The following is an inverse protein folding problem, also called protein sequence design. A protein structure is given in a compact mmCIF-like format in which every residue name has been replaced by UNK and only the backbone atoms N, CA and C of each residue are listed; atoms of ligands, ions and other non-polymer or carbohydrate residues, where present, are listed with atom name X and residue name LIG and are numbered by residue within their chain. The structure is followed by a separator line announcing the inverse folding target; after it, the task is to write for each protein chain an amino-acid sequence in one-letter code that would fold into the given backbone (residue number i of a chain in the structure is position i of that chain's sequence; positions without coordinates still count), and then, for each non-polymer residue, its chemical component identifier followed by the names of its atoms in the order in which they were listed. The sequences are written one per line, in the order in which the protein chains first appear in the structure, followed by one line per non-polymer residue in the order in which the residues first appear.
data_IF_659584843113
#
_entry.id   IF_659584843113
#
_cell.length_a   1.000
_cell.length_b   1.000
_cell.length_c   1.000
_cell.angle_alpha   90.00
_cell.angle_beta   90.00
_cell.angle_gamma   90.00
#
_symmetry.space_group_name_H-M   'P 1'
#
loop_
_entity.id
_entity.type
_entity.pdbx_description
1 polymer ?
#
# COMPACT_ATOMS: atom_id res chain seq x y z
N UNK A 1 29.34 4.63 -7.98
CA UNK A 1 28.11 5.50 -8.71
C UNK A 1 27.83 6.74 -7.66
N UNK A 2 28.08 7.56 -8.56
CA UNK A 2 27.47 9.29 -8.54
C UNK A 2 26.47 9.97 -7.86
N UNK A 3 25.34 8.45 -7.32
CA UNK A 3 24.19 8.52 -6.60
C UNK A 3 24.28 9.50 -5.58
N UNK A 4 23.40 10.20 -5.69
CA UNK A 4 23.20 11.42 -4.56
C UNK A 4 22.53 10.62 -3.20
N UNK A 5 22.08 9.81 -3.48
CA UNK A 5 21.13 8.43 -2.06
C UNK A 5 21.58 7.29 -2.60
N UNK A 6 21.58 6.16 -1.57
CA UNK A 6 21.54 4.48 -2.04
C UNK A 6 20.30 4.55 -0.66
N UNK A 7 19.24 3.14 -1.50
CA UNK A 7 18.50 2.38 -0.73
C UNK A 7 18.80 1.10 -0.41
N UNK A 8 18.72 0.90 0.58
CA UNK A 8 19.31 -1.14 0.98
C UNK A 8 18.55 -1.34 1.47
N UNK A 9 17.39 -2.16 1.42
CA UNK A 9 16.56 -3.26 2.03
C UNK A 9 17.53 -4.52 2.26
N UNK A 10 17.18 -5.09 3.83
CA UNK A 10 18.35 -6.27 4.01
C UNK A 10 17.21 -7.26 3.91
N UNK A 11 18.06 -8.21 3.87
CA UNK A 11 17.10 -9.58 3.40
C UNK A 11 16.07 -10.06 4.53
N UNK A 12 14.90 -10.51 4.34
CA UNK A 12 13.80 -11.00 5.46
C UNK A 12 13.72 -12.30 4.94
N UNK A 13 13.34 -13.34 6.26
CA UNK A 13 12.66 -14.51 5.73
C UNK A 13 12.27 -15.17 4.22
N UNK A 14 11.22 -14.08 3.87
CA UNK A 14 10.97 -14.37 2.20
C UNK A 14 11.81 -13.66 1.29
N UNK A 15 12.41 -13.01 1.15
CA UNK A 15 13.18 -12.28 0.49
C UNK A 15 14.97 -12.33 1.07
N UNK A 16 15.20 -13.36 0.53
CA UNK A 16 17.06 -13.77 0.90
C UNK A 16 17.86 -13.02 0.37
N UNK A 17 17.58 -12.36 -0.34
CA UNK A 17 18.84 -10.88 -1.45
C UNK A 17 18.86 -9.67 -0.34
N UNK A 18 19.72 -8.90 -0.60
CA UNK A 18 19.83 -7.80 -0.33
C UNK A 18 19.33 -6.69 -1.61
N UNK A 19 18.19 -5.97 -1.40
CA UNK A 19 17.80 -5.28 -2.26
C UNK A 19 18.66 -3.56 -2.10
N UNK A 20 19.16 -3.67 -3.51
CA UNK A 20 20.18 -1.90 -3.00
C UNK A 20 19.26 -1.42 -4.84
N UNK A 21 18.95 -0.20 -4.36
CA UNK A 21 18.58 0.97 -5.28
C UNK A 21 19.48 1.86 -4.65
N UNK A 22 19.16 2.97 -6.21
CA UNK A 22 19.50 4.01 -6.40
C UNK A 22 19.36 4.83 -7.17
N UNK A 23 19.30 6.36 -7.61
CA UNK A 23 19.16 7.33 -8.46
C UNK A 23 20.18 7.40 -9.19
N UNK A 24 19.70 7.31 -10.59
CA UNK A 24 21.16 7.80 -11.84
C UNK A 24 21.12 9.68 -11.76
N UNK A 25 22.36 10.22 -11.69
CA UNK A 25 22.60 11.67 -12.19
C UNK A 25 21.82 11.79 -13.31
N UNK A 26 21.34 13.22 -13.44
CA UNK A 26 20.52 13.75 -14.78
C UNK A 26 21.78 12.94 -15.69
N UNK A 27 21.00 12.67 -16.32
CA UNK A 27 22.01 12.37 -18.02
C UNK A 27 21.95 13.59 -18.46
N UNK A 28 22.89 14.38 -19.63
CA UNK A 28 22.55 15.60 -20.55
C UNK A 28 21.80 15.14 -21.61
N UNK A 29 20.78 15.97 -22.41
CA UNK A 29 20.04 15.44 -23.43
C UNK A 29 21.19 15.20 -24.43
N UNK A 30 20.81 14.03 -25.21
CA UNK A 30 21.49 13.71 -26.47
C UNK A 30 22.73 12.44 -25.91
N UNK A 31 23.04 12.09 -24.77
CA UNK A 31 24.06 11.10 -24.56
C UNK A 31 23.38 10.14 -24.55
N UNK A 32 23.48 8.86 -24.88
CA UNK A 32 23.55 7.41 -24.98
C UNK A 32 23.85 6.99 -23.50
N UNK A 33 22.84 6.37 -22.56
CA UNK A 33 23.08 5.77 -21.56
C UNK A 33 23.55 4.25 -21.47
N UNK A 34 24.54 4.16 -20.63
CA UNK A 34 25.21 3.15 -20.52
C UNK A 34 24.39 1.72 -20.25
N UNK A 35 24.71 0.81 -21.19
CA UNK A 35 24.17 -0.64 -20.75
C UNK A 35 24.15 -1.14 -19.39
N UNK A 36 22.69 -1.75 -18.96
CA UNK A 36 23.11 -1.74 -17.57
C UNK A 36 23.91 -3.03 -17.30
N UNK A 37 24.54 -3.26 -16.63
CA UNK A 37 24.61 -4.44 -16.07
C UNK A 37 24.09 -5.45 -15.42
N UNK A 38 24.75 -6.92 -15.90
CA UNK A 38 23.77 -8.14 -15.21
C UNK A 38 23.38 -8.08 -14.06
N UNK A 39 21.98 -8.40 -13.82
CA UNK A 39 21.00 -8.17 -12.56
C UNK A 39 20.82 -7.10 -12.13
N UNK A 40 20.63 -5.71 -13.34
CA UNK A 40 20.93 -4.74 -12.28
C UNK A 40 19.50 -4.44 -13.39
N UNK A 41 18.15 -3.47 -13.00
CA UNK A 41 16.51 -3.31 -13.33
C UNK A 41 16.73 -1.52 -12.84
N UNK A 42 16.35 -0.98 -13.96
CA UNK A 42 15.85 0.20 -14.07
C UNK A 42 14.56 0.27 -14.62
N UNK A 43 14.25 1.73 -13.64
CA UNK A 43 12.73 2.01 -13.70
C UNK A 43 13.00 3.41 -13.74
N UNK A 44 12.95 4.27 -14.33
CA UNK A 44 12.71 5.85 -14.78
C UNK A 44 13.89 6.22 -14.56
N UNK A 45 13.86 6.90 -13.69
CA UNK A 45 15.93 7.66 -12.35
C UNK A 45 16.26 6.48 -11.53
N UNK A 46 15.62 5.49 -11.42
CA UNK A 46 15.74 4.40 -10.46
C UNK A 46 16.75 3.00 -10.89
N UNK A 47 17.31 2.97 -10.76
CA UNK A 47 18.42 1.81 -10.46
C UNK A 47 18.03 0.73 -9.32
N UNK A 48 17.90 -0.68 -9.77
CA UNK A 48 18.05 -1.50 -8.38
C UNK A 48 18.95 -3.06 -8.75
N UNK A 49 19.35 -3.47 -7.81
CA UNK A 49 20.05 -4.85 -8.10
C UNK A 49 19.39 -5.94 -6.69
N UNK A 50 19.04 -7.13 -6.85
CA UNK A 50 19.29 -7.72 -5.80
C UNK A 50 20.58 -8.68 -5.45
N UNK A 51 21.27 -8.32 -4.36
CA UNK A 51 22.64 -8.88 -3.87
C UNK A 51 22.74 -10.08 -3.22
N UNK A 52 23.52 -10.97 -3.66
CA UNK A 52 24.02 -11.72 -2.34
C UNK A 52 24.46 -11.22 -0.91
N UNK A 53 24.14 -11.26 0.05
CA UNK A 53 24.39 -10.94 1.31
C UNK A 53 25.26 -11.55 1.66
N UNK A 54 25.86 -12.57 1.13
CA UNK A 54 27.44 -13.71 1.21
C UNK A 54 28.49 -12.71 0.58
N UNK A 55 28.49 -12.21 -0.67
CA UNK A 55 29.10 -12.48 -1.87
C UNK A 55 29.27 -10.77 -2.38
N UNK A 56 28.16 -10.06 -2.32
CA UNK A 56 27.67 -8.98 -2.47
C UNK A 56 27.36 -8.44 -4.12
N UNK A 57 27.34 -9.76 -4.73
CA UNK A 57 27.80 -9.96 -6.33
C UNK A 57 25.94 -10.05 -6.81
N UNK A 58 25.61 -9.48 -7.54
CA UNK A 58 24.24 -9.52 -8.25
C UNK A 58 23.69 -10.81 -8.46
N UNK A 59 22.80 -11.09 -7.75
CA UNK A 59 21.87 -11.78 -8.15
C UNK A 59 21.39 -12.13 -9.23
N UNK A 60 21.11 -13.36 -10.38
CA UNK A 60 21.07 -13.69 -11.75
C UNK A 60 19.28 -13.05 -11.39
N UNK A 61 18.57 -12.03 -11.58
CA UNK A 61 17.19 -11.39 -11.63
C UNK A 61 16.31 -12.61 -11.71
N UNK A 62 15.31 -12.76 -10.61
CA UNK A 62 14.18 -13.56 -10.29
C UNK A 62 13.61 -13.11 -11.87
N UNK A 63 12.92 -13.91 -12.87
CA UNK A 63 12.37 -13.98 -13.62
C UNK A 63 10.82 -12.78 -12.91
N UNK A 64 11.30 -11.58 -13.28
CA UNK A 64 10.19 -10.63 -13.37
C UNK A 64 8.90 -10.65 -13.94
N UNK A 65 7.79 -11.80 -13.42
CA UNK A 65 6.99 -11.56 -14.46
C UNK A 65 5.51 -10.42 -14.13
N UNK A 66 5.78 -9.33 -13.67
CA UNK A 66 5.16 -8.01 -13.36
C UNK A 66 3.69 -8.26 -13.05
N UNK A 67 3.45 -9.55 -12.54
CA UNK A 67 1.81 -9.72 -12.56
C UNK A 67 1.63 -9.66 -11.31
N UNK A 68 2.07 -9.80 -10.04
CA UNK A 68 1.66 -8.53 -8.65
C UNK A 68 1.86 -7.49 -8.95
N UNK A 69 3.05 -7.25 -10.07
CA UNK A 69 2.75 -5.63 -9.81
C UNK A 69 1.58 -4.89 -10.66
N UNK A 70 1.23 -5.81 -11.95
CA UNK A 70 -0.13 -4.88 -12.49
C UNK A 70 -1.35 -4.95 -11.23
N UNK A 71 -1.54 -6.12 -10.67
CA UNK A 71 -2.99 -6.50 -9.63
C UNK A 71 -2.63 -5.07 -8.77
N UNK A 72 -1.29 -5.09 -7.72
CA UNK A 72 -0.83 -3.92 -6.87
C UNK A 72 -1.73 -2.81 -7.81
N UNK A 73 -1.06 -2.52 -8.63
CA UNK A 73 -1.66 -1.20 -9.64
C UNK A 73 -3.16 -0.81 -9.81
N UNK A 74 -3.67 -2.43 -10.29
CA UNK A 74 -4.70 -2.06 -10.43
C UNK A 74 -5.75 -1.38 -9.38
N UNK A 75 -4.88 -2.06 -8.29
CA UNK A 75 -6.17 -1.88 -7.03
C UNK A 75 -6.21 -0.55 -6.38
N UNK A 76 -5.30 0.30 -6.85
CA UNK A 76 -5.54 2.07 -6.48
C UNK A 76 -5.36 2.64 -7.42
N UNK A 77 -4.56 2.47 -8.92
CA UNK A 77 -4.77 3.29 -9.97
C UNK A 77 -4.93 3.23 -11.31
N UNK A 78 -6.15 1.75 -10.91
CA UNK A 78 -6.99 1.55 -12.48
C UNK A 78 -5.98 1.66 -13.65
N UNK A 79 -5.26 1.09 -13.65
CA UNK A 79 -4.48 1.19 -15.47
C UNK A 79 -5.20 2.25 -16.39
N UNK A 80 -4.08 2.67 -17.10
CA UNK A 80 -4.55 3.64 -18.67
C UNK A 80 -5.07 4.41 -18.36
N UNK A 81 -5.53 4.88 -17.31
CA UNK A 81 -5.88 6.06 -16.92
C UNK A 81 -4.62 7.42 -15.79
N UNK A 82 -5.38 8.47 -15.68
CA UNK A 82 -4.73 9.55 -14.52
C UNK A 82 -4.84 8.91 -13.08
N UNK A 83 -3.33 8.61 -12.79
CA UNK A 83 -4.22 7.74 -11.67
C UNK A 83 -4.48 8.69 -10.11
N UNK A 84 -4.47 10.05 -10.47
CA UNK A 84 -5.26 11.27 -10.10
C UNK A 84 -7.03 10.79 -9.95
N UNK A 85 -7.75 10.37 -11.12
CA UNK A 85 -8.77 9.89 -11.63
C UNK A 85 -9.19 8.49 -10.66
N UNK A 86 -7.91 7.49 -11.33
CA UNK A 86 -8.26 6.61 -10.93
C UNK A 86 -8.89 6.42 -9.41
N UNK A 87 -7.82 6.96 -8.41
CA UNK A 87 -7.72 7.12 -6.82
C UNK A 87 -9.46 7.82 -6.77
N UNK A 88 -9.72 8.59 -7.45
CA UNK A 88 -11.06 9.05 -7.19
C UNK A 88 -12.50 8.21 -7.43
N UNK A 89 -11.86 7.45 -8.31
CA UNK A 89 -12.97 6.37 -8.32
C UNK A 89 -13.31 5.41 -7.66
N UNK A 90 -11.97 5.36 -7.36
CA UNK A 90 -11.84 3.54 -6.27
C UNK A 90 -12.32 4.59 -5.23
N UNK A 91 -12.11 5.51 -4.58
CA UNK A 91 -12.35 6.17 -3.33
C UNK A 91 -13.67 6.58 -3.18
N UNK A 92 -14.68 6.95 -4.29
CA UNK A 92 -16.31 6.51 -4.38
C UNK A 92 -16.70 5.47 -4.08
N UNK A 93 -15.79 4.43 -5.23
CA UNK A 93 -16.56 2.83 -4.83
C UNK A 93 -16.35 2.48 -3.50
N UNK A 94 -15.46 2.60 -2.36
CA UNK A 94 -15.00 2.78 -1.65
C UNK A 94 -16.20 3.30 -0.62
N UNK A 95 -16.02 4.20 -0.58
CA UNK A 95 -16.96 4.75 0.44
C UNK A 95 -18.51 4.28 0.38
N UNK A 96 -19.30 4.07 -1.14
CA UNK A 96 -20.45 3.28 -1.02
C UNK A 96 -20.53 1.90 -0.66
N UNK A 97 -19.51 1.36 -0.70
CA UNK A 97 -19.56 0.10 -0.13
C UNK A 97 -19.18 0.22 1.58
N UNK A 98 -18.38 1.23 1.94
CA UNK A 98 -18.77 1.45 3.70
C UNK A 98 -19.58 2.10 4.02
N UNK A 99 -20.46 2.48 3.00
CA UNK A 99 -22.04 3.18 3.12
C UNK A 99 -22.82 1.74 3.41
N UNK A 100 -22.78 1.13 2.24
CA UNK A 100 -23.12 0.05 2.09
C UNK A 100 -23.24 -1.24 3.66
N UNK A 101 -22.37 -1.10 3.51
CA UNK A 101 -21.68 -2.06 4.98
C UNK A 101 -22.65 -2.05 6.25
N UNK A 102 -22.31 -0.59 6.32
CA UNK A 102 -22.99 -0.03 7.66
C UNK A 102 -24.31 0.25 7.67
N UNK A 103 -24.92 0.38 6.74
CA UNK A 103 -26.28 0.59 6.43
C UNK A 103 -27.08 -1.14 6.59
N UNK A 104 -26.28 -1.48 5.91
CA UNK A 104 -26.41 -3.22 6.11
C UNK A 104 -26.69 -3.79 7.61
N UNK A 105 -25.78 -4.11 8.20
CA UNK A 105 -25.99 -3.92 9.71
C UNK A 105 -27.09 -3.50 10.17
N UNK A 106 -27.03 -1.98 10.26
CA UNK A 106 -28.12 -1.56 10.73
C UNK A 106 -29.70 -2.16 10.33
N UNK A 107 -29.70 -2.45 9.33
CA UNK A 107 -31.03 -2.67 8.70
C UNK A 107 -31.12 -4.50 8.23
N UNK A 108 -30.14 -5.22 8.50
CA UNK A 108 -30.41 -6.81 8.65
C UNK A 108 -30.31 -6.86 10.31
N UNK A 109 -31.78 -6.88 11.17
CA UNK A 109 -31.05 -6.93 12.75
C UNK A 109 -30.93 -8.75 12.36
N UNK A 110 -31.03 -9.78 11.87
CA UNK A 110 -31.41 -10.93 11.77
C UNK A 110 -29.95 -11.69 10.87
N UNK A 111 -28.94 -10.83 10.46
CA UNK A 111 -28.08 -10.95 9.36
C UNK A 111 -27.30 -12.21 10.26
N UNK A 112 -27.13 -12.59 11.68
CA UNK A 112 -26.47 -13.44 12.20
C UNK A 112 -27.29 -15.02 11.75
N UNK A 113 -28.68 -14.35 12.26
CA UNK A 113 -29.77 -16.05 12.14
C UNK A 113 -29.77 -16.37 10.81
N UNK A 114 -30.28 -15.79 9.68
CA UNK A 114 -29.94 -16.28 8.25
C UNK A 114 -28.89 -16.59 7.43
N UNK A 115 -27.40 -16.50 8.59
CA UNK A 115 -26.22 -16.53 7.44
C UNK A 115 -26.15 -18.00 7.40
N UNK A 116 -26.75 -18.71 8.14
CA UNK A 116 -26.68 -20.62 8.47
C UNK A 116 -27.79 -21.24 6.87
N UNK A 117 -28.27 -20.25 6.82
CA UNK A 117 -29.35 -20.68 5.49
C UNK A 117 -29.45 -21.00 4.08
N UNK A 118 -28.23 -21.88 3.75
CA UNK A 118 -27.90 -21.92 2.35
C UNK A 118 -28.69 -22.64 1.49
N UNK A 119 -29.56 -22.70 0.32
CA UNK A 119 -30.49 -23.23 -0.02
C UNK A 119 -29.51 -23.29 -1.71
N UNK A 120 -28.99 -24.10 -2.25
CA UNK A 120 -28.38 -24.52 -3.42
C UNK A 120 -29.25 -24.83 -4.26
N UNK A 121 -28.90 -24.46 -5.67
CA UNK A 121 -29.94 -24.86 -6.76
C UNK A 121 -31.56 -24.58 -6.67
N UNK A 122 -32.02 -23.23 -6.00
CA UNK A 122 -33.27 -22.83 -5.99
C UNK A 122 -33.45 -21.17 -6.95
N UNK A 123 -32.12 -20.86 -7.86
CA UNK A 123 -32.60 -20.07 -8.66
C UNK A 123 -31.86 -18.58 -8.06
N UNK A 124 -32.69 -17.07 -8.13
CA UNK A 124 -32.63 -15.86 -7.13
C UNK A 124 -32.41 -16.21 -5.79
N UNK A 125 -33.21 -17.61 -5.27
CA UNK A 125 -32.80 -17.39 -3.72
C UNK A 125 -31.52 -17.74 -3.46
N UNK A 126 -30.65 -19.14 -4.16
CA UNK A 126 -29.25 -19.32 -4.18
C UNK A 126 -28.36 -18.15 -4.33
N UNK A 127 -28.11 -17.45 -5.19
CA UNK A 127 -27.69 -16.06 -5.19
C UNK A 127 -28.05 -15.40 -3.90
N UNK A 128 -29.17 -15.16 -3.36
CA UNK A 128 -29.01 -14.05 -2.51
C UNK A 128 -28.45 -14.57 -0.93
N UNK A 129 -29.17 -15.88 -0.87
CA UNK A 129 -27.91 -17.16 0.38
C UNK A 129 -26.59 -16.85 0.09
N UNK A 130 -26.20 -16.62 -1.04
CA UNK A 130 -24.56 -16.30 -1.03
C UNK A 130 -24.28 -15.13 -1.10
N UNK A 131 -24.60 -14.12 -1.27
CA UNK A 131 -24.02 -13.06 -1.09
C UNK A 131 -24.47 -12.86 0.46
N UNK A 132 -25.40 -12.95 0.74
CA UNK A 132 -25.55 -12.90 2.42
C UNK A 132 -24.61 -13.53 3.03
N UNK A 133 -24.29 -15.05 2.74
CA UNK A 133 -23.11 -15.33 3.12
C UNK A 133 -21.64 -15.20 3.42
N UNK A 134 -21.36 -14.32 1.88
CA UNK A 134 -19.89 -14.12 1.85
C UNK A 134 -20.13 -12.33 2.52
N UNK A 135 -20.64 -11.73 2.12
CA UNK A 135 -21.06 -10.51 2.97
C UNK A 135 -20.63 -10.86 4.72
N UNK A 136 -21.61 -12.07 5.32
CA UNK A 136 -21.70 -11.65 7.04
C UNK A 136 -19.98 -12.40 7.22
N UNK A 137 -19.64 -13.49 6.29
CA UNK A 137 -18.49 -14.62 6.99
C UNK A 137 -17.22 -13.15 6.62
N UNK A 138 -17.34 -12.75 5.92
CA UNK A 138 -16.49 -11.55 5.95
C UNK A 138 -16.33 -10.23 6.31
N UNK A 139 -17.62 -10.01 6.76
CA UNK A 139 -17.76 -8.85 7.45
C UNK A 139 -16.62 -7.77 8.24
N UNK A 140 -16.13 -8.18 9.34
CA UNK A 140 -15.01 -7.59 9.82
C UNK A 140 -14.38 -7.04 8.71
N UNK A 141 -13.63 -8.27 8.09
CA UNK A 141 -12.16 -7.95 6.89
C UNK A 141 -13.33 -6.76 6.26
N UNK A 142 -14.45 -7.24 5.60
CA UNK A 142 -14.83 -6.19 4.92
C UNK A 142 -14.61 -4.48 5.03
N UNK A 143 -15.57 -4.55 6.40
CA UNK A 143 -15.48 -3.49 7.32
C UNK A 143 -13.77 -2.84 7.66
N UNK A 144 -12.88 -3.38 7.92
CA UNK A 144 -11.57 -3.08 8.44
C UNK A 144 -10.83 -2.82 6.92
N UNK A 145 -10.84 -3.54 5.94
CA UNK A 145 -10.13 -2.81 4.99
C UNK A 145 -10.56 -1.76 4.19
N UNK A 146 -12.11 -1.69 4.28
CA UNK A 146 -12.66 -0.80 3.27
C UNK A 146 -12.32 0.83 4.17
N UNK A 147 -12.61 0.64 5.72
CA UNK A 147 -12.29 2.13 5.96
C UNK A 147 -10.54 2.19 6.28
N UNK A 148 -9.90 1.43 6.27
CA UNK A 148 -8.76 2.00 6.50
C UNK A 148 -7.90 2.15 4.85
N UNK A 149 -8.51 1.43 4.00
CA UNK A 149 -8.72 2.04 2.65
C UNK A 149 -8.64 3.73 2.22
N UNK A 150 -9.96 4.03 2.76
CA UNK A 150 -10.17 5.31 2.85
C UNK A 150 -9.40 6.02 3.94
N UNK A 151 -8.58 5.48 4.61
CA UNK A 151 -7.64 6.53 5.54
C UNK A 151 -6.45 6.48 4.70
N UNK A 152 -6.12 5.63 4.30
CA UNK A 152 -4.86 5.65 3.05
C UNK A 152 -4.72 6.62 2.16
N UNK A 153 -5.67 7.20 2.05
CA UNK A 153 -5.46 7.66 1.23
C UNK A 153 -6.61 9.45 1.59
N UNK A 154 -7.15 9.56 2.79
CA UNK A 154 -7.60 10.12 3.19
C UNK A 154 -6.50 11.89 2.78
N UNK A 155 -5.72 12.30 2.72
CA UNK A 155 -5.07 13.12 2.57
C UNK A 155 -5.51 13.96 0.99
N UNK A 156 -6.04 12.79 0.31
CA UNK A 156 -6.63 13.34 -0.90
C UNK A 156 -7.79 13.81 -1.33
N UNK A 157 -8.94 12.44 -0.20
CA UNK A 157 -9.92 12.85 -0.35
C UNK A 157 -10.37 14.07 0.74
N UNK A 158 -9.68 14.27 2.06
CA UNK A 158 -10.05 15.25 2.61
C UNK A 158 -8.95 15.85 3.29
N UNK A 159 -8.25 16.83 2.93
CA UNK A 159 -7.37 17.50 2.82
C UNK A 159 -7.67 18.70 3.77
N UNK A 160 -8.65 19.47 4.02
CA UNK A 160 -9.45 20.39 4.94
C UNK A 160 -8.58 20.29 6.58
N UNK A 161 -8.96 18.87 7.02
CA UNK A 161 -7.95 18.98 8.23
C UNK A 161 -6.59 19.10 8.33
N UNK A 162 -5.80 18.88 7.37
CA UNK A 162 -4.28 19.94 7.52
C UNK A 162 -3.81 21.07 6.71
N UNK A 163 -4.97 21.70 6.08
CA UNK A 163 -5.03 22.88 5.80
C UNK A 163 -5.46 23.73 7.08
N UNK A 164 -6.95 23.47 7.76
CA UNK A 164 -6.95 24.25 9.14
C UNK A 164 -5.69 24.19 9.99
N UNK A 165 -5.99 23.03 10.55
CA UNK A 165 -4.69 23.11 11.63
C UNK A 165 -3.40 23.26 11.30
N UNK A 166 -2.86 23.44 10.14
CA UNK A 166 -1.29 24.11 10.19
C UNK A 166 -1.13 25.07 9.14
N UNK A 167 -2.77 25.75 8.41
CA UNK A 167 -3.02 26.70 7.96
C UNK A 167 -2.16 27.10 6.66
N UNK A 168 -2.08 26.11 6.12
CA UNK A 168 -1.71 25.74 4.72
C UNK A 168 -0.66 25.52 4.65
N UNK A 169 0.47 25.56 5.62
CA UNK A 169 1.94 24.97 5.93
C UNK A 169 2.27 23.90 6.12
N UNK A 170 2.52 23.08 4.60
CA UNK A 170 2.76 21.56 4.08
C UNK A 170 3.50 21.19 4.73
N UNK A 171 4.90 21.87 5.01
CA UNK A 171 5.91 21.22 5.41
C UNK A 171 6.22 20.96 6.39
N UNK A 172 5.39 21.96 7.61
CA UNK A 172 5.17 21.85 9.27
C UNK A 172 4.23 20.28 9.23
N UNK A 173 3.18 20.18 8.61
CA UNK A 173 2.41 18.79 8.35
C UNK A 173 3.25 17.66 8.32
N UNK A 174 4.16 17.95 6.99
CA UNK A 174 4.61 16.61 6.57
C UNK A 174 5.83 16.09 7.82
N UNK A 175 6.68 16.92 8.29
CA UNK A 175 7.50 16.84 9.17
C UNK A 175 7.06 16.38 10.94
N UNK A 176 5.88 16.78 10.88
CA UNK A 176 4.90 16.32 12.22
C UNK A 176 4.12 14.87 12.14
N UNK A 177 3.53 14.60 10.74
CA UNK A 177 3.13 13.44 10.23
C UNK A 177 3.33 12.42 9.79
N UNK A 178 4.87 12.37 9.47
CA UNK A 178 5.81 11.41 8.37
C UNK A 178 7.36 12.47 9.45
N UNK A 179 7.42 11.96 10.37
CA UNK A 179 9.02 12.33 10.60
C UNK A 179 10.07 11.31 10.29
N UNK A 180 11.14 11.98 9.70
CA UNK A 180 11.94 11.29 8.92
C UNK A 180 11.79 11.22 7.26
N UNK A 181 10.53 11.76 7.01
CA UNK A 181 10.36 12.24 5.36
C UNK A 181 10.77 13.79 4.66
N UNK A 182 11.62 13.96 6.14
CA UNK A 182 12.25 15.19 5.59
C UNK A 182 12.92 15.74 4.30
N UNK A 183 13.56 16.37 3.72
CA UNK A 183 14.47 16.41 2.63
C UNK A 183 15.47 15.84 2.95
N UNK A 184 16.15 15.26 1.74
CA UNK A 184 18.00 14.78 2.15
C UNK A 184 18.65 16.01 2.75
N UNK A 185 19.71 15.82 3.14
CA UNK A 185 20.96 17.37 3.56
C UNK A 185 21.24 17.52 2.58
N UNK A 186 21.38 18.98 2.49
CA UNK A 186 21.82 19.59 1.41
C UNK A 186 23.45 18.84 1.18
N UNK A 187 24.13 18.27 0.10
CA UNK A 187 25.40 18.15 -0.06
C UNK A 187 26.13 19.37 0.39
N UNK A 188 27.42 19.48 0.75
CA UNK A 188 27.97 19.98 1.68
C UNK A 188 29.37 20.68 0.51
N UNK A 189 29.44 19.62 -0.91
CA UNK A 189 30.35 19.79 -1.47
C UNK A 189 31.84 19.56 -1.10
N UNK A 190 31.89 19.48 0.08
CA UNK A 190 33.45 18.61 0.92
C UNK A 190 33.20 17.07 0.28
N UNK A 191 34.31 16.60 -0.36
CA UNK A 191 34.67 15.52 -0.33
C UNK A 191 35.13 14.63 1.00
N UNK A 192 33.95 13.90 1.10
CA UNK A 192 34.84 13.16 2.30
C UNK A 192 33.83 11.59 2.76
N UNK A 193 34.84 10.43 2.95
CA UNK A 193 34.74 9.43 2.95
C UNK A 193 33.73 8.72 3.70
N UNK A 194 32.84 7.89 3.07
CA UNK A 194 31.64 6.90 4.02
C UNK A 194 32.25 6.48 4.87
N UNK A 195 31.97 6.64 6.38
CA UNK A 195 32.22 5.44 7.68
C UNK A 195 31.92 4.30 7.30
N UNK A 196 32.29 3.45 8.49
CA UNK A 196 31.94 1.96 8.12
C UNK A 196 30.32 1.74 9.12
N UNK A 197 29.56 1.20 8.02
CA UNK A 197 27.94 1.07 8.36
C UNK A 197 27.64 0.21 9.70
N UNK A 198 28.47 -1.40 9.75
CA UNK A 198 28.32 -1.86 10.57
C UNK A 198 28.41 -1.60 11.86
N UNK A 199 29.22 -1.15 12.68
CA UNK A 199 29.00 -0.78 13.78
C UNK A 199 27.77 0.10 13.87
N UNK A 200 26.69 0.79 13.08
CA UNK A 200 25.91 1.52 13.22
C UNK A 200 24.51 0.70 13.25
N UNK A 201 24.41 -0.71 12.79
CA UNK A 201 23.58 -2.00 12.70
C UNK A 201 23.16 -2.60 13.85
N UNK A 202 24.84 -2.38 14.43
CA UNK A 202 24.93 -2.74 15.89
C UNK A 202 24.40 -2.44 16.64
N UNK A 203 23.99 -0.70 16.78
CA UNK A 203 23.83 0.02 17.83
C UNK A 203 22.26 0.10 17.90
N UNK A 204 21.68 -0.10 16.59
CA UNK A 204 20.36 -0.20 15.96
C UNK A 204 19.65 -1.44 16.37
N UNK A 205 20.61 -2.78 16.85
CA UNK A 205 20.59 -4.12 16.80
C UNK A 205 20.36 -4.15 18.43
N UNK A 206 21.02 -3.39 19.49
CA UNK A 206 20.91 -3.41 20.24
C UNK A 206 19.60 -2.51 21.12
N UNK A 207 19.17 -1.36 20.29
CA UNK A 207 17.92 -0.65 20.59
C UNK A 207 16.42 -1.35 20.13
N UNK A 208 17.04 -2.38 18.94
CA UNK A 208 15.14 -2.51 18.08
C UNK A 208 15.31 -4.11 18.46
N UNK A 209 16.62 -4.99 18.75
CA UNK A 209 16.56 -6.13 18.89
C UNK A 209 17.34 -6.88 17.32
N UNK A 210 18.00 -8.11 17.70
CA UNK A 210 18.38 -8.39 16.01
C UNK A 210 17.92 -8.94 15.20
N UNK A 211 18.29 -8.74 14.30
CA UNK A 211 17.34 -8.76 12.79
C UNK A 211 16.57 -7.72 12.41
N UNK A 212 16.05 -6.78 13.32
CA UNK A 212 15.03 -5.74 13.32
C UNK A 212 15.38 -4.30 12.20
N UNK A 213 16.53 -4.22 11.93
CA UNK A 213 16.90 -3.46 11.19
C UNK A 213 16.43 -3.96 9.52
N UNK A 214 15.33 -3.15 8.55
CA UNK A 214 15.07 -3.60 7.40
C UNK A 214 15.25 -2.70 6.44
N UNK A 215 15.68 -1.51 6.88
CA UNK A 215 15.99 -0.21 5.63
C UNK A 215 17.50 0.57 6.01
N UNK A 216 18.10 0.86 4.74
CA UNK A 216 19.29 1.74 5.20
C UNK A 216 19.19 2.53 4.37
N UNK A 217 19.50 3.74 4.15
CA UNK A 217 19.39 5.18 3.57
C UNK A 217 20.43 5.53 3.62
N UNK A 218 21.07 5.95 2.65
CA UNK A 218 22.61 6.34 2.70
C UNK A 218 22.31 7.69 1.61
N UNK A 219 22.03 8.78 2.47
CA UNK A 219 22.11 10.41 1.86
C UNK A 219 23.16 10.89 1.87
N UNK A 220 23.63 11.79 0.08
CA UNK A 220 24.90 12.18 -0.23
C UNK A 220 26.33 11.43 0.25
N UNK A 221 26.85 10.03 -0.26
CA UNK A 221 27.41 9.17 0.11
C UNK A 221 28.77 9.86 -0.49
N UNK A 222 30.13 10.26 0.10
CA UNK A 222 30.87 10.64 -0.32
C UNK A 222 31.11 12.03 -0.45
N UNK A 223 30.37 12.62 1.09
CA UNK A 223 30.23 14.33 1.01
C UNK A 223 30.34 14.42 2.64
N UNK A 224 31.24 15.16 3.14
CA UNK A 224 30.76 15.43 4.44
C UNK A 224 29.74 16.00 5.22
N UNK A 225 28.30 15.79 4.65
CA UNK A 225 27.39 16.27 4.83
C UNK A 225 26.56 14.97 4.41
N UNK A 226 27.46 13.36 4.37
CA UNK A 226 26.37 12.24 4.61
C UNK A 226 25.99 12.13 5.65
N UNK A 227 24.67 11.47 5.51
CA UNK A 227 24.00 10.61 6.41
C UNK A 227 23.96 9.13 6.07
N UNK A 228 23.58 8.19 7.43
CA UNK A 228 22.62 6.74 7.04
C UNK A 228 22.01 6.80 8.01
N UNK A 229 21.00 6.52 7.48
CA UNK A 229 19.40 6.42 8.34
C UNK A 229 18.91 5.17 8.32
N UNK A 230 18.99 4.25 9.68
CA UNK A 230 18.46 3.20 9.56
C UNK A 230 17.10 3.09 10.22
N UNK A 231 16.24 1.90 9.67
CA UNK A 231 14.94 2.21 9.59
C UNK A 231 14.56 0.82 10.42
N UNK A 232 13.70 0.51 11.27
CA UNK A 232 13.30 -0.94 11.94
C UNK A 232 12.48 -1.69 10.43
N UNK A 233 12.47 -2.54 10.75
CA UNK A 233 11.43 -3.78 9.83
C UNK A 233 10.08 -3.26 9.85
N UNK A 234 9.22 -3.17 9.12
CA UNK A 234 7.75 -3.02 8.89
C UNK A 234 6.96 -3.99 8.89
N UNK A 235 7.60 -5.50 9.00
CA UNK A 235 7.08 -6.38 8.61
C UNK A 235 6.87 -7.27 10.45
N UNK A 236 7.13 -6.41 11.44
CA UNK A 236 7.10 -6.90 12.81
C UNK A 236 6.12 -6.41 13.68
N UNK A 237 5.68 -5.49 13.35
CA UNK A 237 4.41 -4.50 14.10
C UNK A 237 2.99 -4.42 12.98
N UNK A 238 1.89 -4.52 13.74
CA UNK A 238 0.69 -3.99 12.70
C UNK A 238 0.80 -2.25 12.11
N UNK A 239 1.82 -1.53 13.11
CA UNK A 239 2.02 -0.19 12.70
C UNK A 239 2.85 0.07 11.62
N UNK A 240 2.43 0.80 10.96
CA UNK A 240 3.57 0.89 9.37
C UNK A 240 4.83 1.96 10.36
N UNK A 241 4.34 2.90 11.29
CA UNK A 241 5.42 3.82 11.47
C UNK A 241 6.50 2.91 11.66
N UNK A 242 7.52 3.16 11.31
CA UNK A 242 9.27 2.80 11.45
C UNK A 242 9.98 3.68 12.39
N UNK A 243 10.41 3.15 13.51
CA UNK A 243 11.55 3.83 14.15
C UNK A 243 12.72 3.83 13.31
N UNK A 244 13.35 5.04 13.49
CA UNK A 244 14.67 5.48 12.95
C UNK A 244 15.79 6.33 13.34
N UNK A 245 17.04 5.54 13.43
CA UNK A 245 18.20 6.49 13.49
C UNK A 245 19.03 7.11 12.56
N UNK A 246 19.26 8.49 12.55
CA UNK A 246 20.08 8.69 12.02
C UNK A 246 21.29 9.45 12.31
N UNK A 247 22.28 9.28 11.77
CA UNK A 247 24.13 8.98 12.12
C UNK A 247 24.69 9.88 10.91
N UNK A 248 25.49 10.60 11.52
CA UNK A 248 26.67 11.39 10.47
C UNK A 248 27.10 10.22 9.47
N UNK A 249 27.51 10.08 8.16
CA UNK A 249 27.94 9.18 7.34
C UNK A 249 29.45 8.61 7.43
N UNK A 250 29.82 10.08 8.07
CA UNK A 250 31.38 10.10 7.90
C UNK A 250 31.98 9.75 9.24
N UNK A 251 31.54 10.01 10.72
CA UNK A 251 32.03 9.39 11.94
C UNK A 251 31.30 8.83 12.58
N UNK A 252 30.15 8.39 12.16
CA UNK A 252 28.94 7.57 12.50
C UNK A 252 27.99 8.09 13.82
N UNK A 253 28.67 9.30 14.22
CA UNK A 253 27.99 10.23 15.61
C UNK A 253 26.00 9.86 15.55
N UNK A 254 25.52 9.68 16.39
CA UNK A 254 24.23 9.68 16.24
C UNK A 254 23.50 11.19 16.23
N UNK A 255 22.27 11.38 15.11
CA UNK A 255 22.12 13.03 14.46
C UNK A 255 21.15 13.07 15.14
N UNK A 256 20.36 11.82 15.73
CA UNK A 256 18.98 11.93 15.71
C UNK A 256 18.10 10.87 15.54
N UNK A 257 16.97 10.54 16.73
CA UNK A 257 15.90 9.70 16.33
C UNK A 257 14.69 10.02 16.27
N UNK A 258 13.87 8.86 15.27
CA UNK A 258 12.49 8.89 15.57
C UNK A 258 11.69 8.05 15.80
N UNK A 259 10.80 8.43 16.92
CA UNK A 259 10.89 7.37 18.05
C UNK A 259 9.55 6.31 17.75
N UNK A 260 9.62 5.38 18.83
CA UNK A 260 8.61 4.87 19.03
C UNK A 260 7.19 5.77 19.51
N UNK A 261 7.47 6.60 20.20
CA UNK A 261 6.35 7.42 21.14
C UNK A 261 6.19 8.83 19.88
N UNK A 262 5.02 8.65 19.38
CA UNK A 262 4.90 9.36 18.32
C UNK A 262 3.29 10.13 18.54
N UNK A 263 2.68 10.26 19.82
CA UNK A 263 1.45 10.59 20.26
C UNK A 263 0.57 9.23 19.52
N UNK A 264 -0.70 9.55 19.92
CA UNK A 264 -1.93 8.82 19.64
C UNK A 264 -2.50 8.85 18.49
N UNK A 265 -2.45 10.44 17.65
CA UNK A 265 -2.77 10.45 16.15
C UNK A 265 -2.14 9.43 15.16
N UNK A 266 -0.95 9.45 15.42
CA UNK A 266 0.30 9.17 14.45
C UNK A 266 0.14 7.81 14.14
N UNK A 267 0.18 7.49 15.99
CA UNK A 267 0.05 5.53 16.57
C UNK A 267 -1.31 5.16 15.38
N UNK A 268 -2.55 5.99 16.03
CA UNK A 268 -3.82 5.29 14.87
C UNK A 268 -3.57 5.49 13.52
N UNK A 269 -3.18 6.32 12.66
CA UNK A 269 -3.33 6.59 11.41
C UNK A 269 -2.03 5.43 11.37
N UNK A 270 -0.86 5.08 11.88
CA UNK A 270 -0.13 3.95 11.33
C UNK A 270 -0.45 3.06 11.60
N UNK A 271 -1.92 2.31 12.51
CA UNK A 271 -1.47 1.13 12.55
C UNK A 271 -3.09 0.68 11.95
N UNK A 272 -4.25 1.97 11.24
CA UNK A 272 -4.92 1.37 10.03
C UNK A 272 -4.11 1.60 8.95
N UNK A 273 -3.30 2.25 8.73
CA UNK A 273 -2.71 1.83 7.58
C UNK A 273 -1.94 0.36 7.57
N UNK A 274 -0.91 0.40 8.10
CA UNK A 274 -0.67 -1.06 8.98
C UNK A 274 -2.05 -2.35 8.24
N UNK A 275 -2.80 -2.12 9.46
CA UNK A 275 -4.07 -3.16 8.70
C UNK A 275 -4.49 -3.64 7.20
N UNK A 276 -4.08 -2.02 6.84
CA UNK A 276 -4.61 -1.99 5.54
C UNK A 276 -3.42 -2.35 4.15
N UNK A 277 -2.32 -2.72 5.06
CA UNK A 277 -0.88 -3.03 4.20
C UNK A 277 -1.07 -4.23 4.59
N UNK A 278 -0.71 -5.21 5.32
CA UNK A 278 -1.54 -6.23 5.71
C UNK A 278 0.18 -6.91 6.00
N UNK A 279 1.51 -6.32 5.99
CA UNK A 279 2.45 -6.69 6.21
C UNK A 279 3.34 -7.77 7.58
N UNK A 280 2.33 -7.17 8.54
CA UNK A 280 2.44 -7.98 9.61
C UNK A 280 1.76 -9.38 9.97
N UNK A 281 1.23 -9.59 8.88
CA UNK A 281 0.52 -10.94 8.44
C UNK A 281 1.08 -11.92 7.91
N UNK A 282 1.11 -13.18 9.02
CA UNK A 282 2.19 -14.52 8.62
C UNK A 282 1.43 -15.19 7.59
N UNK A 283 1.51 -16.28 7.22
CA UNK A 283 1.17 -17.24 6.07
C UNK A 283 -0.46 -17.45 6.09
N UNK A 284 -1.04 -17.64 7.42
CA UNK A 284 -2.24 -17.97 7.69
C UNK A 284 -3.03 -16.78 7.44
N UNK A 285 -2.93 -15.94 8.28
CA UNK A 285 -3.64 -14.35 8.25
C UNK A 285 -3.58 -13.95 6.80
N UNK A 286 -2.36 -14.25 5.85
CA UNK A 286 -2.69 -13.66 4.81
C UNK A 286 -3.51 -14.71 3.71
N UNK A 287 -3.80 -15.83 4.27
CA UNK A 287 -4.53 -16.44 2.98
C UNK A 287 -6.10 -16.60 3.36
N UNK A 288 -6.12 -16.01 4.96
CA UNK A 288 -7.37 -15.83 5.36
C UNK A 288 -7.94 -14.42 4.64
N UNK A 289 -6.98 -13.14 4.73
CA UNK A 289 -7.50 -11.93 3.94
C UNK A 289 -7.48 -12.28 2.50
N UNK A 290 -6.59 -12.85 1.72
CA UNK A 290 -6.88 -13.31 0.58
C UNK A 290 -8.58 -14.00 0.19
N UNK A 291 -8.91 -15.17 0.92
CA UNK A 291 -10.22 -15.83 0.71
C UNK A 291 -11.03 -14.50 1.06
N UNK A 292 -10.68 -13.99 2.34
CA UNK A 292 -12.08 -13.09 2.55
C UNK A 292 -11.80 -11.95 1.42
N UNK A 293 -11.12 -11.24 0.41
CA UNK A 293 -11.09 -10.78 -0.49
C UNK A 293 -11.94 -11.25 -2.12
N UNK A 294 -11.48 -12.90 -2.10
CA UNK A 294 -12.17 -13.49 -2.83
C UNK A 294 -14.02 -13.45 -2.54
N UNK A 295 -14.04 -13.31 -0.99
CA UNK A 295 -15.66 -13.62 -0.57
C UNK A 295 -16.37 -11.94 -1.29
N UNK A 296 -15.41 -11.10 -1.36
CA UNK A 296 -16.17 -9.51 -1.41
C UNK A 296 -16.16 -9.84 -2.92
N UNK A 297 -15.54 -10.16 -3.78
CA UNK A 297 -15.71 -10.50 -5.15
C UNK A 297 -16.81 -11.28 -5.56
N UNK A 298 -17.51 -12.25 -4.59
CA UNK A 298 -18.52 -13.24 -4.76
C UNK A 298 -19.69 -12.33 -4.26
N UNK A 299 -19.33 -11.60 -3.33
CA UNK A 299 -20.33 -10.57 -2.69
C UNK A 299 -20.47 -9.73 -3.42
N UNK A 300 -19.84 -8.92 -5.02
CA UNK A 300 -20.34 -7.79 -5.70
C UNK A 300 -20.79 -8.08 -6.56
N UNK A 301 -20.44 -9.59 -7.13
CA UNK A 301 -21.21 -9.99 -8.56
C UNK A 301 -22.43 -10.86 -7.82
N UNK A 302 -22.29 -11.05 -6.87
CA UNK A 302 -24.03 -11.46 -6.34
C UNK A 302 -25.01 -10.84 -6.33
N UNK A 303 -24.37 -9.77 -5.90
CA UNK A 303 -25.12 -8.47 -5.62
C UNK A 303 -25.68 -7.73 -7.05
N UNK A 304 -24.80 -7.51 -7.98
CA UNK A 304 -24.90 -7.19 -9.39
C UNK A 304 -26.03 -8.16 -10.02
N UNK A 305 -25.80 -9.62 -10.01
CA UNK A 305 -26.55 -10.33 -10.41
C UNK A 305 -28.46 -10.07 -10.03
N UNK A 306 -28.38 -10.33 -8.64
CA UNK A 306 -29.92 -9.69 -7.97
C UNK A 306 -30.11 -8.46 -8.63
N UNK A 307 -29.40 -7.66 -8.26
CA UNK A 307 -30.00 -5.76 -9.06
C UNK A 307 -30.33 -6.27 -10.55
N UNK A 308 -29.23 -6.90 -11.40
CA UNK A 308 -30.21 -7.35 -12.75
C UNK A 308 -31.19 -8.04 -12.95
N UNK A 309 -31.55 -8.90 -11.93
CA UNK A 309 -32.90 -9.64 -12.32
C UNK A 309 -33.84 -8.83 -11.62
N UNK A 310 -33.71 -7.71 -10.75
CA UNK A 310 -34.60 -6.96 -10.11
C UNK A 310 -35.51 -6.37 -11.08
N UNK A 311 -34.20 -5.78 -11.95
CA UNK A 311 -34.31 -4.45 -13.21
C UNK A 311 -34.79 -5.04 -14.25
N UNK A 312 -34.67 -6.30 -14.89
CA UNK A 312 -34.81 -6.83 -15.82
C UNK A 312 -36.65 -6.95 -15.52
N UNK A 313 -37.34 -7.89 -13.92
CA UNK A 313 -38.20 -7.88 -13.80
C UNK A 313 -39.14 -6.46 -14.44
N UNK A 314 -38.29 -5.22 -13.54
CA UNK A 314 -39.52 -3.91 -13.49
C UNK A 314 -38.98 -3.80 -15.84
N UNK A 315 -38.16 -4.19 -16.34
CA UNK A 315 -38.15 -3.42 -17.20
C UNK A 315 -39.30 -4.63 -18.53
N UNK A 316 -39.75 -5.53 -18.02
CA UNK A 316 -40.60 -6.54 -18.61
C UNK A 316 -42.29 -5.82 -18.09
N UNK A 317 -42.26 -5.15 -17.13
CA UNK A 317 -43.59 -4.40 -16.76
C UNK A 317 -43.84 -3.32 -17.75
N UNK A 318 -42.94 -2.18 -17.71
CA UNK A 318 -42.65 -1.26 -18.17
C UNK A 318 -42.86 -1.36 -20.02
N UNK A 319 -42.54 -2.58 -20.91
CA UNK A 319 -42.34 -2.58 -22.28
C UNK A 319 -44.01 -3.26 -22.19
N UNK A 320 -43.96 -4.01 -21.53
CA UNK A 320 -45.93 -4.82 -21.49
C UNK A 320 -46.55 -3.52 -21.08
N UNK A 321 -46.67 -2.82 -20.76
CA UNK A 321 -47.39 -1.56 -20.56
C UNK A 321 -46.92 -0.24 -21.81
N UNK A 322 -46.80 -0.65 -22.91
CA UNK A 322 -45.88 0.07 -24.13
C UNK A 322 -44.90 1.50 -23.75
N UNK A 323 -44.51 1.41 -22.10
CA UNK A 323 -43.43 1.89 -22.10
C UNK A 323 -41.97 2.26 -22.79
N UNK A 324 -41.10 2.96 -22.41
CA UNK A 324 -39.61 2.74 -23.30
C UNK A 324 -38.79 2.70 -21.96
N UNK A 325 -37.24 2.00 -22.07
CA UNK A 325 -36.62 1.38 -21.14
C UNK A 325 -35.36 2.48 -20.34
N UNK A 326 -35.65 3.09 -19.24
CA UNK A 326 -34.99 3.62 -19.01
C UNK A 326 -33.36 3.39 -18.99
N UNK A 327 -32.10 4.25 -18.69
CA UNK A 327 -30.92 4.34 -19.33
C UNK A 327 -30.31 2.97 -18.21
N UNK A 328 -30.50 3.32 -16.65
CA UNK A 328 -30.45 2.58 -15.70
C UNK A 328 -30.74 0.70 -15.91
N UNK A 329 -31.80 0.37 -16.84
CA UNK A 329 -32.05 -0.85 -17.84
C UNK A 329 -30.89 -1.15 -18.16
N UNK A 330 -30.30 -0.11 -19.34
CA UNK A 330 -29.66 -0.46 -20.58
C UNK A 330 -28.45 -0.42 -19.66
N UNK A 331 -27.84 -0.06 -18.42
CA UNK A 331 -26.63 0.00 -18.20
C UNK A 331 -26.11 -1.26 -17.48
N UNK A 332 -27.60 -2.14 -16.54
CA UNK A 332 -27.82 -3.36 -16.25
C UNK A 332 -27.21 -4.13 -17.11
N UNK A 333 -27.90 -3.98 -18.35
CA UNK A 333 -27.75 -5.40 -19.32
C UNK A 333 -26.34 -5.09 -19.69
N UNK A 334 -25.67 -3.80 -20.31
CA UNK A 334 -24.40 -3.56 -20.38
C UNK A 334 -23.29 -4.02 -19.07
N UNK A 335 -23.57 -4.44 -18.11
CA UNK A 335 -22.77 -4.70 -17.07
C UNK A 335 -22.78 -6.16 -16.90
N UNK A 336 -23.93 -6.76 -17.42
CA UNK A 336 -24.14 -8.48 -17.34
C UNK A 336 -23.87 -9.09 -18.28
N UNK A 337 -23.03 -8.69 -19.17
CA UNK A 337 -22.71 -9.52 -21.06
C UNK A 337 -20.87 -9.33 -20.65
#
# INVERSE_FOLDING_TARGET
PSSPRWLITLPTGREPGVRASWSAAPVARGVAEPPLEHGVTRRGRFYSAVLDPATGQPLAGTRETRGGEFFYRLHFDLHYMPAIWARWIIGFCAMFMLVAIVTGIVTHRRIFADFFTFRAKKGQRSWLDAHNATAVLALPYHLMITYTGLVTLMLMYMPFGPQVTYKGDQQAFTAEVFPGSGRDPKPSGIAAPLGPITPLIAQAQQRWGEGSTGRITVSNPGDAAATVTLSRRADQDMSSAQPTLVFNGTNGQLLGETGEDRGAVITTRSVLYGLHQGRFADPLLRALFFVSGLAGCVMVTTGLLLWAVKERSKYAKVVAQGGRVGWGSRLVDGLNV
#
